data_IF_774724500383
#
_entry.id   IF_774724500383
#
_cell.length_a   1.000
_cell.length_b   1.000
_cell.length_c   1.000
_cell.angle_alpha   90.00
_cell.angle_beta   90.00
_cell.angle_gamma   90.00
#
_symmetry.space_group_name_H-M   'P 1'
#
loop_
_entity.id
_entity.type
_entity.pdbx_description
1 polymer ?
#
# COMPACT_ATOMS: atom_id res chain seq x y z
N UNK A 1 12.76 -27.40 1.83
CA UNK A 1 12.29 -26.63 1.30
C UNK A 1 11.40 -26.91 0.92
N UNK A 2 9.28 -26.65 1.26
CA UNK A 2 8.15 -27.16 0.87
C UNK A 2 8.08 -26.63 -0.59
N UNK A 3 7.92 -27.13 -1.66
CA UNK A 3 7.61 -27.16 -3.09
C UNK A 3 7.01 -25.17 -3.20
N UNK A 4 7.85 -24.43 -3.80
CA UNK A 4 7.56 -22.84 -4.45
C UNK A 4 5.72 -23.79 -5.58
N UNK A 5 5.18 -22.98 -4.70
CA UNK A 5 3.83 -23.04 -5.72
C UNK A 5 4.06 -22.36 -6.94
N UNK A 6 4.36 -22.52 -8.12
CA UNK A 6 4.31 -21.20 -9.18
C UNK A 6 3.41 -20.57 -9.43
N UNK A 7 1.99 -21.25 -9.39
CA UNK A 7 0.53 -20.59 -9.53
C UNK A 7 0.41 -19.40 -8.90
N UNK A 8 0.82 -19.71 -7.24
CA UNK A 8 1.05 -18.35 -6.30
C UNK A 8 2.32 -17.20 -6.85
N UNK A 9 3.43 -17.72 -6.80
CA UNK A 9 4.41 -17.14 -7.74
C UNK A 9 4.28 -16.03 -8.69
N UNK A 10 3.00 -16.70 -9.91
CA UNK A 10 2.54 -15.66 -10.94
C UNK A 10 1.67 -15.08 -10.60
N UNK A 11 1.13 -15.13 -10.10
CA UNK A 11 -0.35 -13.65 -9.56
C UNK A 11 0.77 -12.92 -8.59
N UNK A 12 1.68 -13.38 -7.47
CA UNK A 12 2.10 -12.03 -7.13
C UNK A 12 3.43 -11.17 -8.11
N UNK A 13 3.64 -12.39 -8.91
CA UNK A 13 4.64 -11.28 -9.92
C UNK A 13 3.53 -10.34 -11.19
N UNK A 14 2.73 -10.68 -11.08
CA UNK A 14 1.71 -10.01 -11.80
C UNK A 14 1.27 -8.68 -11.54
N UNK A 15 0.20 -9.10 -10.01
CA UNK A 15 0.09 -7.97 -9.40
C UNK A 15 1.19 -6.56 -9.10
N UNK A 16 2.85 -7.85 -8.42
CA UNK A 16 3.66 -6.75 -8.47
C UNK A 16 4.05 -6.05 -9.25
N UNK A 17 4.15 -6.35 -10.55
CA UNK A 17 4.00 -5.55 -11.84
C UNK A 17 3.25 -4.66 -12.03
N UNK A 18 2.02 -4.51 -12.24
CA UNK A 18 1.20 -4.13 -12.19
C UNK A 18 1.04 -2.90 -10.92
N UNK A 19 1.40 -3.42 -9.94
CA UNK A 19 1.08 -2.38 -8.56
C UNK A 19 2.21 -1.38 -8.73
N UNK A 20 3.55 -1.80 -9.11
CA UNK A 20 4.81 -1.09 -9.45
C UNK A 20 4.39 0.23 -10.57
N UNK A 21 3.97 -0.59 -11.19
CA UNK A 21 4.06 0.75 -12.65
C UNK A 21 2.87 1.34 -11.96
N UNK A 22 1.38 1.29 -11.70
CA UNK A 22 0.69 2.20 -10.91
C UNK A 22 1.90 3.35 -9.97
N UNK A 23 2.44 2.66 -8.70
CA UNK A 23 3.13 3.49 -8.49
C UNK A 23 4.34 4.56 -9.03
N UNK A 24 4.59 4.41 -10.67
CA UNK A 24 5.52 4.83 -11.31
C UNK A 24 4.56 5.95 -11.62
N UNK A 25 3.34 5.54 -12.29
CA UNK A 25 2.63 6.83 -12.92
C UNK A 25 2.15 7.67 -11.57
N UNK A 26 1.50 7.51 -10.82
CA UNK A 26 1.42 8.35 -10.00
C UNK A 26 2.43 9.24 -9.40
N UNK A 27 3.72 8.66 -9.08
CA UNK A 27 5.03 9.69 -8.95
C UNK A 27 5.81 10.28 -10.26
N UNK A 28 4.86 9.81 -11.67
CA UNK A 28 5.23 10.76 -12.79
C UNK A 28 4.02 12.44 -12.80
N UNK A 29 2.97 11.51 -12.59
CA UNK A 29 1.85 12.50 -12.02
C UNK A 29 2.17 13.76 -11.31
N UNK A 30 2.86 13.52 -10.20
CA UNK A 30 2.99 14.41 -9.18
C UNK A 30 4.35 14.51 -8.72
N UNK A 31 5.10 14.69 -10.25
CA UNK A 31 6.90 14.72 -10.31
C UNK A 31 7.29 16.05 -9.47
N UNK A 32 6.73 16.89 -9.90
CA UNK A 32 6.68 18.24 -9.02
C UNK A 32 6.56 18.21 -7.36
N UNK A 33 5.54 17.24 -6.97
CA UNK A 33 5.25 17.24 -5.45
C UNK A 33 6.20 16.70 -4.23
N UNK A 34 7.33 16.36 -4.66
CA UNK A 34 8.45 15.86 -3.62
C UNK A 34 7.89 14.21 -3.10
N UNK A 35 7.76 14.71 -1.87
CA UNK A 35 7.69 13.22 -1.24
C UNK A 35 5.92 12.57 -0.94
N UNK A 36 5.04 13.19 -1.92
CA UNK A 36 3.68 13.57 -1.78
C UNK A 36 3.16 12.24 -2.33
N UNK A 37 3.80 11.82 -3.98
CA UNK A 37 3.69 10.65 -4.50
C UNK A 37 3.20 8.99 -3.60
N UNK A 38 4.61 9.27 -2.57
CA UNK A 38 4.73 8.06 -1.77
C UNK A 38 3.89 8.01 -0.66
N UNK A 39 3.78 9.14 -0.27
CA UNK A 39 2.75 9.60 1.03
C UNK A 39 1.48 9.17 0.66
N UNK A 40 1.38 9.16 -0.60
CA UNK A 40 -0.42 8.88 -1.16
C UNK A 40 -0.38 7.33 -1.10
N UNK A 41 0.14 6.82 -1.70
CA UNK A 41 0.98 5.57 -2.58
C UNK A 41 0.52 4.97 -1.25
N UNK A 42 1.19 4.88 -0.35
CA UNK A 42 1.33 4.27 1.03
C UNK A 42 0.35 4.70 2.36
N UNK A 43 -0.52 5.65 2.12
CA UNK A 43 -1.75 5.65 2.37
C UNK A 43 -2.86 5.14 1.72
N UNK A 44 -3.13 5.26 0.32
CA UNK A 44 -4.09 4.67 -0.36
C UNK A 44 -3.98 3.39 -0.14
N UNK A 45 -2.34 2.55 -0.29
CA UNK A 45 -2.33 1.34 -0.05
C UNK A 45 -2.69 0.40 0.78
N UNK A 46 -2.59 1.10 1.85
CA UNK A 46 -2.71 0.88 3.53
C UNK A 46 -4.11 0.67 3.71
N UNK A 47 -4.77 1.13 3.41
CA UNK A 47 -6.61 1.50 3.49
C UNK A 47 -6.89 0.05 2.32
N UNK A 48 -6.95 0.18 0.81
CA UNK A 48 -6.95 -0.94 0.44
C UNK A 48 -6.73 -1.97 0.92
N UNK A 49 -5.78 -2.29 1.11
CA UNK A 49 -4.98 -3.60 1.98
C UNK A 49 -6.01 -3.98 3.41
N UNK A 50 -6.96 -3.19 3.90
CA UNK A 50 -7.23 -2.78 4.93
C UNK A 50 -8.96 -3.65 4.34
N UNK A 51 -9.43 -3.33 3.23
CA UNK A 51 -10.53 -3.55 2.90
C UNK A 51 -10.29 -4.86 2.27
N UNK A 52 -9.16 -5.37 1.57
CA UNK A 52 -8.95 -6.43 1.11
C UNK A 52 -9.22 -7.40 1.93
N UNK A 53 -8.48 -7.08 3.40
CA UNK A 53 -8.16 -8.05 4.40
C UNK A 53 -9.39 -8.40 4.82
N UNK A 54 -10.41 -7.23 5.03
CA UNK A 54 -11.74 -7.25 5.33
C UNK A 54 -12.83 -7.87 4.90
N UNK A 55 -12.64 -8.13 3.44
CA UNK A 55 -13.33 -8.75 2.29
C UNK A 55 -12.91 -10.23 2.06
N UNK A 56 -11.38 -9.99 2.03
CA UNK A 56 -10.93 -11.81 1.02
C UNK A 56 -10.35 -12.51 1.96
N UNK A 57 -10.63 -13.49 1.71
CA UNK A 57 -9.78 -14.73 2.39
C UNK A 57 -8.43 -14.88 2.45
N UNK A 58 -7.88 -15.04 3.10
CA UNK A 58 -6.10 -14.79 3.30
C UNK A 58 -5.62 -16.30 1.85
N UNK A 59 -6.44 -17.13 1.68
CA UNK A 59 -6.15 -18.23 1.13
C UNK A 59 -6.01 -18.28 -0.46
N UNK A 60 -6.91 -17.02 -0.99
CA UNK A 60 -7.30 -16.95 -2.32
C UNK A 60 -6.25 -16.21 -3.08
N UNK A 61 -6.52 -16.79 -4.51
CA UNK A 61 -5.34 -16.34 -5.68
C UNK A 61 -5.95 -14.95 -6.06
N UNK A 62 -7.11 -14.30 -5.41
CA UNK A 62 -6.91 -12.74 -5.69
C UNK A 62 -6.45 -12.65 -4.59
N UNK A 63 -6.54 -12.89 -3.44
CA UNK A 63 -5.90 -12.05 -2.63
C UNK A 63 -4.77 -12.09 -2.43
N UNK A 64 -4.09 -12.76 -3.31
CA UNK A 64 -2.39 -12.86 -3.37
C UNK A 64 -1.68 -11.81 -4.66
N UNK A 65 -3.15 -11.69 -5.37
CA UNK A 65 -2.58 -10.81 -6.48
C UNK A 65 -3.14 -9.81 -6.59
N UNK A 66 -3.68 -9.13 -5.54
CA UNK A 66 -4.17 -8.00 -5.64
C UNK A 66 -3.68 -7.47 -4.10
N UNK A 67 -3.34 -8.29 -3.00
CA UNK A 67 -2.94 -7.48 -1.56
C UNK A 67 -1.30 -7.55 -1.93
N UNK A 68 -1.02 -9.35 -1.77
CA UNK A 68 1.15 -9.43 -2.14
C UNK A 68 1.42 -8.80 -3.17
N UNK A 69 0.68 -8.78 -4.45
CA UNK A 69 1.56 -8.79 -5.40
C UNK A 69 1.22 -7.10 -5.73
N UNK A 70 -0.16 -6.54 -6.10
CA UNK A 70 -0.66 -5.58 -6.78
C UNK A 70 -0.06 -4.23 -5.38
N UNK A 71 -0.43 -4.29 -4.10
CA UNK A 71 -0.72 -3.61 -2.89
C UNK A 71 0.89 -3.42 -2.64
N UNK A 72 1.35 -4.28 -2.49
CA UNK A 72 2.93 -5.07 -2.66
C UNK A 72 3.56 -4.01 -3.23
N UNK A 73 3.34 -4.35 -4.32
CA UNK A 73 4.31 -3.43 -5.48
C UNK A 73 3.94 -1.97 -5.16
N UNK A 74 2.38 -1.27 -5.29
CA UNK A 74 2.61 -0.21 -5.00
C UNK A 74 2.53 0.57 -3.80
N UNK A 75 2.84 0.24 -2.57
CA UNK A 75 2.80 0.72 -1.44
C UNK A 75 5.08 0.46 -1.75
N UNK A 76 5.34 1.26 -1.10
CA UNK A 76 7.33 1.33 -0.72
C UNK A 76 7.79 1.66 0.49
N UNK A 77 8.07 1.24 1.23
CA UNK A 77 9.44 1.91 2.31
C UNK A 77 10.62 2.18 1.84
N UNK A 78 11.08 1.85 0.98
CA UNK A 78 12.18 2.17 0.24
C UNK A 78 11.99 3.87 0.23
N UNK A 79 11.01 4.14 -0.58
CA UNK A 79 11.20 5.52 -0.95
C UNK A 79 10.85 5.99 -0.08
N UNK A 80 9.86 5.78 1.03
CA UNK A 80 9.40 6.44 2.25
C UNK A 80 11.21 6.81 2.87
N UNK A 81 11.82 5.80 3.21
CA UNK A 81 13.26 6.03 3.94
C UNK A 81 13.74 7.45 3.17
N UNK A 82 13.93 6.64 1.80
CA UNK A 82 14.96 7.96 0.92
C UNK A 82 14.14 9.03 0.94
N UNK A 83 12.86 9.38 1.13
CA UNK A 83 12.18 10.90 1.07
C UNK A 83 12.75 11.03 2.46
N UNK A 84 12.57 10.95 3.37
CA UNK A 84 12.85 10.71 5.41
C UNK A 84 14.21 11.49 5.02
N UNK A 85 15.03 10.97 4.58
CA UNK A 85 16.35 11.31 4.59
C UNK A 85 16.83 12.23 3.90
N UNK A 86 16.32 11.97 2.46
CA UNK A 86 16.30 13.52 1.60
C UNK A 86 15.79 15.10 2.57
N UNK A 87 14.79 14.51 2.99
CA UNK A 87 14.43 15.89 3.62
C UNK A 87 15.09 16.30 5.39
N UNK A 88 15.76 15.37 5.70
CA UNK A 88 16.39 15.49 7.12
C UNK A 88 17.22 16.01 6.94
N UNK A 89 18.06 16.43 5.76
CA UNK A 89 19.35 17.07 5.15
C UNK A 89 19.04 18.63 4.90
N UNK A 90 17.96 19.00 4.53
CA UNK A 90 17.65 19.95 4.55
C UNK A 90 16.47 20.62 5.33
N UNK A 91 15.56 19.67 6.04
CA UNK A 91 14.13 20.43 6.70
C UNK A 91 14.02 19.30 7.68
N UNK A 92 14.96 18.65 9.38
CA UNK A 92 14.57 17.94 9.86
C UNK A 92 12.95 17.82 10.42
N UNK A 93 12.94 18.88 10.78
CA UNK A 93 11.27 19.05 11.11
C UNK A 93 10.32 18.49 10.22
N UNK A 94 10.58 18.83 8.68
CA UNK A 94 9.66 18.55 7.49
C UNK A 94 10.02 16.97 7.35
N UNK A 95 10.95 16.55 7.76
CA UNK A 95 11.01 14.96 7.55
C UNK A 95 10.56 14.00 8.56
N UNK A 96 10.36 14.79 10.09
CA UNK A 96 9.73 14.42 11.41
C UNK A 96 8.31 14.25 10.63
N UNK A 97 7.25 15.71 10.55
CA UNK A 97 6.52 15.87 10.09
C UNK A 97 5.77 14.29 8.76
N UNK A 98 6.90 14.65 7.96
CA UNK A 98 6.10 13.23 6.98
C UNK A 98 6.30 11.71 7.90
N UNK A 99 7.41 11.80 8.49
CA UNK A 99 7.18 10.26 8.75
C UNK A 99 5.99 9.77 9.99
N UNK A 100 5.78 11.02 10.70
CA UNK A 100 4.50 11.08 11.36
C UNK A 100 3.25 10.78 10.89
N UNK A 101 2.92 11.54 10.13
CA UNK A 101 1.83 11.60 8.91
C UNK A 101 1.90 10.59 8.22
N UNK A 102 3.06 9.35 7.55
CA UNK A 102 3.10 8.54 6.88
C UNK A 102 2.77 7.30 7.97
N UNK A 103 3.07 7.44 9.19
CA UNK A 103 2.50 6.47 9.88
C UNK A 103 1.12 7.02 10.65
N UNK A 104 0.90 8.00 10.56
CA UNK A 104 -0.83 7.89 11.52
C UNK A 104 -1.71 8.17 10.12
N UNK A 105 -1.42 8.06 8.55
CA UNK A 105 -2.33 8.09 7.71
C UNK A 105 -2.08 6.28 7.16
N UNK A 106 -1.43 5.91 7.32
CA UNK A 106 -0.80 4.52 6.90
C UNK A 106 -2.04 3.41 8.14
N UNK A 107 -1.52 4.04 9.47
CA UNK A 107 -2.26 3.18 10.54
C UNK A 107 -3.31 3.29 10.36
N UNK A 108 -4.26 4.57 10.10
CA UNK A 108 -5.43 5.22 10.27
C UNK A 108 -5.89 4.00 8.88
N UNK A 109 -5.33 4.47 7.81
CA UNK A 109 -5.80 4.06 6.52
C UNK A 109 -6.05 2.40 6.46
N UNK A 110 -5.42 1.61 6.71
CA UNK A 110 -5.72 0.79 7.06
C UNK A 110 -6.65 0.16 8.27
N UNK A 111 -6.87 1.07 9.51
CA UNK A 111 -7.87 0.89 9.95
C UNK A 111 -9.04 1.29 9.28
N UNK A 112 -9.35 2.38 8.79
CA UNK A 112 -11.04 2.97 7.86
C UNK A 112 -11.27 1.78 7.31
N UNK A 113 -9.88 1.04 6.46
CA UNK A 113 -9.96 0.02 5.14
C UNK A 113 -10.34 -0.54 5.87
N UNK A 114 -10.62 -1.52 7.00
CA UNK A 114 -10.66 -2.38 7.37
C UNK A 114 -12.60 -2.50 7.87
N UNK A 115 -12.69 -1.59 8.10
CA UNK A 115 -14.07 -0.98 8.40
C UNK A 115 -15.19 -1.23 8.02
N UNK A 116 -14.76 -0.46 6.52
CA UNK A 116 -14.99 0.04 5.27
C UNK A 116 -15.82 -1.40 4.41
N UNK A 117 -14.63 -2.28 4.65
CA UNK A 117 -14.76 -3.17 3.72
C UNK A 117 -15.40 -4.49 4.53
N UNK A 118 -16.08 -4.12 6.07
CA UNK A 118 -16.92 -5.45 6.37
C UNK A 118 -18.18 -5.62 6.20
N UNK A 119 -18.61 -6.48 6.00
CA UNK A 119 -19.73 -7.02 5.22
C UNK A 119 -20.99 -6.18 6.64
N UNK A 120 -21.78 -4.93 5.75
CA UNK A 120 -22.77 -4.55 6.53
C UNK A 120 -23.68 -5.91 7.39
N UNK A 121 -23.54 -5.81 8.46
CA UNK A 121 -24.68 -6.75 8.99
C UNK A 121 -26.23 -6.84 8.13
N UNK A 122 -26.38 -7.37 7.51
CA UNK A 122 -27.74 -6.94 5.95
C UNK A 122 -28.52 -7.68 7.30
N UNK A 123 -29.37 -6.22 7.20
CA UNK A 123 -31.39 -6.49 8.13
C UNK A 123 -31.77 -7.41 7.49
N UNK A 124 -31.95 -8.32 7.76
CA UNK A 124 -32.95 -9.31 7.84
C UNK A 124 -34.10 -8.79 8.64
N UNK A 125 -35.02 -7.88 7.62
CA UNK A 125 -36.25 -7.74 7.71
C UNK A 125 -36.57 -9.11 8.08
#
# INVERSE_FOLDING_TARGET
>A
VAGVNLRRVFFVAVGGTVGTAARLALGMLLADAGVVPVLVANAVGAFLLGVLTARLPAATDLRLLLGTGALGGFTTYSAFMTGTLSLWADAPLLACAYAAASLVLGVGGAALGLRAGRPRAGGRA
#
